data_IF_141814443705
#
_entry.id   IF_141814443705
#
_cell.length_a   1.000
_cell.length_b   1.000
_cell.length_c   1.000
_cell.angle_alpha   90.00
_cell.angle_beta   90.00
_cell.angle_gamma   90.00
#
_symmetry.space_group_name_H-M   'P 1'
#
loop_
_entity.id
_entity.type
_entity.pdbx_description
1 polymer ?
#
# COMPACT_ATOMS: atom_id res chain seq x y z
N UNK A 1 -6.58 31.00 -4.23
CA UNK A 1 -5.69 30.12 -5.39
C UNK A 1 -6.27 28.90 -5.73
N UNK A 2 -6.77 28.65 -7.16
CA UNK A 2 -7.41 27.72 -7.78
C UNK A 2 -6.54 27.16 -8.43
N UNK A 3 -5.89 25.97 -7.74
CA UNK A 3 -4.81 25.16 -9.20
C UNK A 3 -5.53 24.90 -10.64
N UNK A 4 -4.92 24.85 -11.51
CA UNK A 4 -5.51 25.08 -12.28
C UNK A 4 -5.78 23.06 -12.77
N UNK A 5 -6.68 23.13 -12.98
CA UNK A 5 -7.34 22.05 -13.75
C UNK A 5 -7.15 21.41 -15.00
N UNK A 6 -5.55 21.65 -14.73
CA UNK A 6 -5.48 21.22 -16.85
C UNK A 6 -5.28 19.78 -16.43
N UNK A 7 -5.95 18.86 -16.59
CA UNK A 7 -6.44 17.53 -17.10
C UNK A 7 -5.92 17.16 -18.35
N UNK A 8 -4.93 17.65 -18.69
CA UNK A 8 -4.11 17.38 -20.08
C UNK A 8 -4.03 15.39 -19.86
N UNK A 9 -4.63 14.83 -21.69
CA UNK A 9 -4.53 13.56 -21.16
C UNK A 9 -2.37 13.34 -21.12
N UNK A 10 -1.80 14.09 -21.49
CA UNK A 10 -0.39 14.20 -21.97
C UNK A 10 0.07 14.19 -20.30
N UNK A 11 -0.03 15.26 -20.00
CA UNK A 11 0.18 15.73 -18.42
C UNK A 11 0.17 14.62 -17.40
N UNK A 12 -1.01 14.04 -17.54
CA UNK A 12 -1.38 12.26 -17.25
C UNK A 12 -0.76 11.02 -17.38
N UNK A 13 -0.16 11.40 -18.72
CA UNK A 13 1.13 10.02 -19.20
C UNK A 13 1.99 10.46 -18.94
N UNK A 14 2.49 11.79 -18.66
CA UNK A 14 4.14 11.90 -18.39
C UNK A 14 4.26 11.48 -16.43
N UNK A 15 3.00 12.02 -16.07
CA UNK A 15 2.75 11.69 -14.31
C UNK A 15 2.85 10.54 -14.14
N UNK A 16 2.39 9.32 -14.98
CA UNK A 16 2.61 8.39 -14.64
C UNK A 16 3.84 7.25 -14.95
N UNK A 17 4.32 7.96 -16.05
CA UNK A 17 5.50 7.44 -16.72
C UNK A 17 6.53 7.83 -15.53
N UNK A 18 6.97 8.94 -15.36
CA UNK A 18 7.71 9.39 -14.35
C UNK A 18 7.46 8.71 -12.98
N UNK A 19 6.23 8.39 -12.45
CA UNK A 19 6.02 7.75 -10.77
C UNK A 19 6.66 6.05 -10.94
N UNK A 20 6.12 5.70 -12.17
CA UNK A 20 6.66 4.47 -12.38
C UNK A 20 7.94 4.07 -12.63
N UNK A 21 8.92 5.35 -12.87
CA UNK A 21 10.07 5.11 -13.21
C UNK A 21 10.12 4.86 -14.98
N UNK A 22 9.20 4.98 -15.96
CA UNK A 22 9.18 4.01 -16.84
C UNK A 22 9.62 4.92 -18.03
N UNK A 23 10.40 4.19 -19.06
CA UNK A 23 10.90 5.33 -20.27
C UNK A 23 10.05 6.46 -21.13
N UNK A 24 10.42 7.40 -21.34
CA UNK A 24 9.42 8.74 -21.73
C UNK A 24 8.72 8.01 -22.88
N UNK A 25 7.60 8.98 -22.77
CA UNK A 25 7.17 8.90 -24.20
C UNK A 25 8.01 8.89 -25.67
N UNK A 26 8.91 9.83 -25.95
CA UNK A 26 9.88 9.62 -26.49
C UNK A 26 10.68 9.04 -27.12
N UNK A 27 11.11 8.04 -26.19
CA UNK A 27 11.83 7.01 -25.93
C UNK A 27 11.25 5.84 -26.50
N UNK A 28 9.85 5.76 -26.14
CA UNK A 28 9.17 4.67 -26.71
C UNK A 28 8.54 4.93 -27.63
N UNK A 29 8.92 6.19 -28.72
CA UNK A 29 8.65 6.32 -29.93
C UNK A 29 9.86 6.03 -30.83
N UNK A 30 10.99 6.48 -29.92
CA UNK A 30 12.49 6.03 -30.86
C UNK A 30 12.68 4.65 -30.75
N UNK A 31 12.81 3.71 -29.70
CA UNK A 31 12.74 2.35 -29.59
C UNK A 31 11.42 1.42 -28.95
N UNK A 32 10.52 1.12 -30.13
CA UNK A 32 9.04 0.66 -29.75
C UNK A 32 8.99 -0.87 -29.05
N UNK A 33 9.26 -0.79 -27.82
CA UNK A 33 8.20 -2.60 -27.53
C UNK A 33 7.69 -3.09 -27.69
N UNK A 34 8.08 -4.64 -27.99
CA UNK A 34 6.96 -5.24 -28.51
C UNK A 34 6.02 -5.48 -27.36
N UNK A 35 4.61 -5.67 -27.62
CA UNK A 35 3.33 -5.55 -26.62
C UNK A 35 3.46 -6.47 -25.34
N UNK A 36 4.23 -7.61 -25.68
CA UNK A 36 4.47 -8.09 -24.56
C UNK A 36 5.47 -8.11 -23.35
N UNK A 37 6.90 -7.19 -24.53
CA UNK A 37 7.69 -7.08 -23.51
C UNK A 37 7.43 -5.62 -22.69
N UNK A 38 6.37 -4.60 -23.23
CA UNK A 38 5.82 -3.44 -22.77
C UNK A 38 4.72 -4.03 -21.37
N UNK A 39 4.09 -4.57 -21.55
CA UNK A 39 3.27 -5.27 -20.71
C UNK A 39 3.90 -5.85 -19.20
N UNK A 40 4.97 -6.77 -19.70
CA UNK A 40 6.05 -7.14 -18.53
C UNK A 40 6.49 -5.98 -17.94
N UNK A 41 7.36 -4.74 -18.47
CA UNK A 41 7.69 -4.24 -17.51
C UNK A 41 7.20 -2.87 -16.92
N UNK A 42 5.57 -2.54 -17.67
CA UNK A 42 4.83 -2.06 -16.39
C UNK A 42 4.41 -2.80 -15.70
N UNK A 43 3.93 -4.31 -15.57
CA UNK A 43 3.45 -5.10 -14.46
C UNK A 43 4.67 -4.87 -13.47
N UNK A 44 6.03 -5.08 -13.28
CA UNK A 44 7.37 -5.03 -12.81
C UNK A 44 7.06 -3.69 -12.21
N UNK A 45 7.32 -2.25 -12.87
CA UNK A 45 7.38 -1.32 -12.49
C UNK A 45 6.46 -0.73 -11.91
N UNK A 46 5.20 -1.29 -10.96
CA UNK A 46 3.96 -1.04 -10.64
C UNK A 46 4.18 -2.08 -9.43
N UNK A 47 4.48 -3.29 -9.32
CA UNK A 47 5.18 -3.76 -7.96
C UNK A 47 5.92 -3.31 -7.26
N UNK A 48 7.11 -2.61 -8.19
CA UNK A 48 8.51 -2.21 -7.57
C UNK A 48 7.93 -0.98 -6.80
N UNK A 49 6.81 0.00 -7.68
CA UNK A 49 6.48 0.85 -6.78
C UNK A 49 5.46 0.46 -5.27
N UNK A 50 4.74 -0.46 -5.60
CA UNK A 50 3.96 -0.82 -4.58
C UNK A 50 4.66 -1.35 -3.61
N UNK A 51 5.71 -2.18 -3.76
CA UNK A 51 6.79 -2.53 -2.60
C UNK A 51 7.11 -1.30 -2.35
N UNK A 52 8.16 -0.33 -2.86
CA UNK A 52 8.30 0.91 -2.28
C UNK A 52 7.80 1.73 -1.48
N UNK A 53 6.25 1.52 -1.40
CA UNK A 53 5.38 2.25 -0.83
C UNK A 53 5.13 1.64 0.67
N UNK A 54 5.05 0.32 0.55
CA UNK A 54 4.96 -0.77 1.53
C UNK A 54 6.06 -0.73 2.28
N UNK A 55 7.72 -0.03 2.06
CA UNK A 55 8.28 0.05 2.50
C UNK A 55 8.56 1.29 3.06
N UNK A 56 7.87 2.02 2.87
CA UNK A 56 8.01 3.87 3.29
C UNK A 56 6.59 3.99 4.11
N UNK A 57 5.76 2.95 4.07
CA UNK A 57 4.79 3.19 5.41
C UNK A 57 5.05 2.30 6.63
N UNK A 58 5.87 1.32 6.42
CA UNK A 58 6.09 0.35 7.79
C UNK A 58 7.11 1.36 8.62
N UNK A 59 8.32 1.88 7.45
CA UNK A 59 8.95 2.93 7.93
C UNK A 59 8.31 4.19 8.84
N UNK A 60 7.29 4.86 8.39
CA UNK A 60 6.25 5.50 8.99
C UNK A 60 5.21 5.35 10.08
N UNK A 61 5.19 4.12 10.03
CA UNK A 61 4.44 3.54 11.26
C UNK A 61 5.19 2.30 12.42
N UNK A 62 5.60 2.22 13.25
CA UNK A 62 6.15 1.35 14.20
C UNK A 62 4.79 0.62 14.59
N UNK A 63 3.46 0.54 14.30
CA UNK A 63 2.87 -0.75 14.32
C UNK A 63 3.46 -1.85 13.44
N UNK A 64 4.03 -1.60 12.43
CA UNK A 64 4.47 -2.23 10.97
C UNK A 64 5.57 -2.73 11.14
N UNK A 65 6.17 -2.57 12.42
CA UNK A 65 7.65 -3.16 12.40
C UNK A 65 7.86 -4.65 12.11
N UNK A 66 6.99 -5.69 12.58
CA UNK A 66 7.28 -7.09 12.35
C UNK A 66 6.43 -7.61 11.45
N UNK A 67 5.91 -6.58 10.16
CA UNK A 67 5.36 -7.14 9.37
C UNK A 67 6.90 -7.61 8.11
N UNK A 68 6.26 -9.11 7.50
CA UNK A 68 7.90 -9.17 6.91
C UNK A 68 7.56 -8.58 5.27
N UNK A 69 8.01 -7.97 5.30
CA UNK A 69 8.46 -7.44 3.56
C UNK A 69 8.55 -8.47 2.64
N UNK A 70 9.42 -9.32 3.31
CA UNK A 70 10.00 -10.49 1.94
C UNK A 70 8.62 -11.36 1.65
N UNK A 71 7.94 -11.98 2.41
CA UNK A 71 6.51 -12.19 1.84
C UNK A 71 5.49 -11.42 1.50
N UNK A 72 5.83 -10.20 1.14
CA UNK A 72 4.58 -9.59 0.89
C UNK A 72 4.65 -8.94 -0.97
N UNK A 73 4.61 -10.48 -1.44
CA UNK A 73 4.84 -10.45 -2.68
C UNK A 73 3.03 -9.75 -3.56
N UNK A 74 3.29 -8.78 -4.73
CA UNK A 74 2.26 -8.71 -5.51
C UNK A 74 1.46 -9.45 -6.34
N UNK A 75 0.33 -9.99 -5.70
CA UNK A 75 -0.32 -10.71 -6.63
C UNK A 75 -0.54 -11.81 -6.00
N UNK A 76 -0.07 -12.22 -4.90
CA UNK A 76 0.03 -13.32 -3.95
C UNK A 76 -0.74 -12.80 -2.85
N UNK A 77 -1.94 -14.36 -2.16
CA UNK A 77 -2.29 -13.46 -1.25
C UNK A 77 -1.98 -13.83 -0.25
N UNK A 78 -2.11 -13.00 0.88
CA UNK A 78 -0.78 -13.34 2.21
C UNK A 78 -1.62 -14.78 2.75
N UNK A 79 -0.50 -15.18 3.85
CA UNK A 79 -1.14 -16.40 4.65
C UNK A 79 -2.31 -16.70 5.36
N UNK A 80 -2.38 -15.28 5.53
CA UNK A 80 -3.39 -15.22 6.83
C UNK A 80 -5.03 -15.42 6.29
N UNK A 81 -5.30 -15.35 4.88
CA UNK A 81 -5.90 -15.09 4.07
C UNK A 81 -6.53 -16.42 3.37
N UNK A 82 -5.16 -17.65 3.21
CA UNK A 82 -5.27 -18.86 2.17
C UNK A 82 -6.26 -19.65 2.58
N UNK A 83 -6.91 -19.54 3.81
CA UNK A 83 -7.88 -20.54 4.35
C UNK A 83 -9.20 -20.03 4.35
N UNK A 84 -9.42 -18.57 4.11
CA UNK A 84 -10.71 -17.71 4.48
C UNK A 84 -11.63 -18.10 3.57
N UNK A 85 -12.76 -18.57 3.68
CA UNK A 85 -13.86 -19.35 3.09
C UNK A 85 -14.65 -17.85 2.58
N UNK A 86 -15.53 -17.37 1.41
CA UNK A 86 -16.58 -16.67 1.69
C UNK A 86 -17.37 -16.53 2.31
N UNK A 87 -17.33 -16.81 3.45
CA UNK A 87 -18.27 -16.67 4.41
C UNK A 87 -18.22 -15.39 5.60
N UNK A 88 -18.75 -14.78 5.71
CA UNK A 88 -19.43 -13.71 6.34
C UNK A 88 -17.98 -13.83 8.16
N UNK A 89 -18.46 -14.69 8.33
CA UNK A 89 -17.83 -14.49 10.00
C UNK A 89 -16.39 -15.03 9.31
N UNK A 90 -15.90 -15.70 8.58
CA UNK A 90 -14.57 -16.15 8.32
C UNK A 90 -13.65 -14.62 7.86
N UNK A 91 -14.15 -14.00 6.54
CA UNK A 91 -13.83 -12.61 6.36
C UNK A 91 -13.63 -11.58 7.52
N UNK A 92 -14.72 -11.68 8.59
CA UNK A 92 -14.38 -10.73 9.99
C UNK A 92 -13.13 -11.22 10.56
N UNK A 93 -13.25 -12.68 10.97
CA UNK A 93 -12.21 -12.76 11.50
C UNK A 93 -10.73 -12.65 11.26
N UNK A 94 -10.45 -12.84 9.78
CA UNK A 94 -9.76 -12.44 8.93
C UNK A 94 -9.23 -11.10 8.99
N UNK A 95 -9.96 -10.39 9.37
CA UNK A 95 -9.95 -9.05 9.16
C UNK A 95 -9.40 -8.36 10.84
N UNK A 96 -10.14 -9.01 11.10
CA UNK A 96 -9.83 -8.61 12.97
C UNK A 96 -8.21 -8.93 13.27
N UNK A 97 -7.89 -9.84 12.88
CA UNK A 97 -6.58 -10.99 12.82
C UNK A 97 -5.58 -9.99 11.96
N UNK A 98 -5.79 -9.67 10.76
CA UNK A 98 -4.90 -8.24 10.29
C UNK A 98 -4.39 -6.83 10.91
N UNK A 99 -5.85 -6.77 11.41
CA UNK A 99 -6.24 -5.32 12.40
C UNK A 99 -4.69 -5.69 13.58
N UNK A 100 -4.33 -6.71 14.00
CA UNK A 100 -3.84 -7.18 15.52
C UNK A 100 -2.61 -7.02 15.05
N UNK A 101 -2.21 -7.43 13.76
CA UNK A 101 -1.04 -7.89 13.02
C UNK A 101 -0.23 -6.54 12.86
N UNK A 102 -1.39 -5.67 11.97
CA UNK A 102 -0.66 -4.35 11.71
C UNK A 102 -0.72 -3.53 12.77
N UNK A 103 -1.05 -4.00 14.31
CA UNK A 103 -1.27 -3.12 15.52
C UNK A 103 -2.35 -1.83 15.35
N UNK A 104 -3.43 -2.24 14.07
CA UNK A 104 -4.73 -1.21 14.01
C UNK A 104 -5.61 -1.11 14.88
N UNK A 105 -5.89 -2.53 15.35
CA UNK A 105 -6.80 -3.41 16.83
C UNK A 105 -6.14 -2.81 17.85
N UNK A 106 -7.32 -1.36 18.53
CA UNK A 106 -7.19 -1.11 19.90
C UNK A 106 -7.95 -2.38 20.37
N UNK A 107 -7.09 -3.17 21.20
CA UNK A 107 -7.46 -4.34 21.91
C UNK A 107 -7.95 -2.87 23.43
N UNK A 108 -9.00 -3.42 23.70
CA UNK A 108 -9.73 -2.70 25.13
C UNK A 108 -8.98 -3.04 26.38
N UNK A 109 -8.05 -3.98 26.11
CA UNK A 109 -7.22 -4.25 27.23
C UNK A 109 -6.26 -3.19 27.62
N UNK A 110 -5.53 -2.36 26.46
CA UNK A 110 -5.19 -1.19 26.36
C UNK A 110 -6.05 0.18 27.15
N UNK A 111 -7.38 -0.17 26.65
CA UNK A 111 -8.07 0.71 27.45
C UNK A 111 -7.79 1.16 29.04
N UNK A 112 -8.03 0.51 29.66
CA UNK A 112 -7.68 0.44 31.15
C UNK A 112 -5.98 1.08 31.61
N UNK A 113 -5.04 1.09 30.51
CA UNK A 113 -3.95 0.98 31.05
C UNK A 113 -3.70 2.81 30.22
N UNK A 114 -4.07 3.33 29.28
CA UNK A 114 -4.67 4.64 29.06
C UNK A 114 -5.97 5.57 29.72
N UNK A 115 -6.57 4.89 30.48
CA UNK A 115 -7.58 5.32 31.77
C UNK A 115 -7.09 6.15 32.31
N UNK A 116 -5.70 5.25 32.77
CA UNK A 116 -4.95 5.53 33.98
C UNK A 116 -4.26 6.87 34.43
N UNK A 117 -3.84 7.26 33.23
CA UNK A 117 -3.87 8.83 33.13
C UNK A 117 -4.73 9.83 32.90
N UNK A 118 -5.73 10.10 34.54
CA UNK A 118 -6.19 10.99 34.34
C UNK A 118 -5.89 12.47 34.25
N UNK A 119 -5.96 13.01 32.85
CA UNK A 119 -5.55 14.60 32.26
C UNK A 119 -5.76 15.25 33.83
N UNK A 120 -4.75 16.17 34.71
CA UNK A 120 -5.15 17.05 35.77
C UNK A 120 -5.16 17.90 34.73
N UNK A 121 -6.29 18.54 34.62
CA UNK A 121 -6.86 19.90 33.92
C UNK A 121 -6.52 21.07 35.12
N UNK A 122 -5.03 21.54 34.45
CA UNK A 122 -5.12 22.97 35.82
C UNK A 122 -6.50 23.86 35.89
N UNK A 123 -6.22 24.27 36.72
CA UNK A 123 -7.18 25.05 37.51
C UNK A 123 -7.41 26.81 37.05
#
# INVERSE_FOLDING_TARGET
MKLPTDHSFFSSIRRLLHTYNLPTAYQLLESPPSKEVWKTKLNSAVDQHTVATWQEDIQEKPSLKYINTDALSVGKTHHLYTYVRPNRIDMLTAETKAKLLTGTYTLLANRAVFNQYAVNEPS
#
